data_IF_458490156841
#
_entry.id   IF_458490156841
#
_cell.length_a   1.000
_cell.length_b   1.000
_cell.length_c   1.000
_cell.angle_alpha   90.00
_cell.angle_beta   90.00
_cell.angle_gamma   90.00
#
_symmetry.space_group_name_H-M   'P 1'
#
loop_
_entity.id
_entity.type
_entity.pdbx_description
1 polymer ?
#
# COMPACT_ATOMS: atom_id res chain seq x y z
N UNK A 1 -28.56 -6.38 1.14
CA UNK A 1 -27.91 -5.42 1.84
C UNK A 1 -27.02 -5.10 0.33
N UNK A 2 -26.15 -5.90 0.01
CA UNK A 2 -25.13 -6.01 -1.11
C UNK A 2 -26.15 -6.12 -2.30
N UNK A 3 -26.52 -6.70 -3.13
CA UNK A 3 -27.10 -6.17 -4.18
C UNK A 3 -27.80 -5.04 -4.53
N UNK A 4 -28.92 -4.53 -3.08
CA UNK A 4 -29.24 -2.97 -3.47
C UNK A 4 -27.86 -2.22 -3.29
N UNK A 5 -26.73 -2.42 -3.03
CA UNK A 5 -25.59 -1.29 -3.06
C UNK A 5 -25.08 -1.75 -4.55
N UNK A 6 -24.73 -3.07 -5.18
CA UNK A 6 -24.67 -3.13 -6.45
C UNK A 6 -25.54 -2.27 -7.60
N UNK A 7 -27.17 -2.43 -6.95
CA UNK A 7 -28.46 -2.13 -7.71
C UNK A 7 -28.29 -0.61 -7.58
N UNK A 8 -27.75 0.20 -6.70
CA UNK A 8 -27.58 2.06 -6.58
C UNK A 8 -26.79 2.73 -7.72
N UNK A 9 -26.01 2.30 -8.14
CA UNK A 9 -24.87 2.72 -9.25
C UNK A 9 -23.96 3.46 -8.03
N UNK A 10 -23.94 3.65 -7.00
CA UNK A 10 -23.10 4.74 -6.32
C UNK A 10 -22.09 4.32 -6.28
N UNK A 11 -21.62 2.88 -5.67
CA UNK A 11 -20.54 1.95 -5.06
C UNK A 11 -20.28 0.92 -5.69
N UNK A 12 -18.86 1.13 -6.24
CA UNK A 12 -18.38 -0.15 -6.77
C UNK A 12 -18.24 -1.41 -6.06
N UNK A 13 -18.46 -1.51 -4.56
CA UNK A 13 -18.04 -2.70 -3.76
C UNK A 13 -18.50 -2.71 -2.03
N UNK A 14 -18.53 -3.53 -1.90
CA UNK A 14 -18.55 -3.47 0.01
C UNK A 14 -17.31 -3.71 0.70
N UNK A 15 -17.08 -2.99 1.94
CA UNK A 15 -16.35 -3.38 3.09
C UNK A 15 -16.83 -4.18 3.97
N UNK A 16 -16.37 -5.10 4.24
CA UNK A 16 -16.51 -5.78 5.34
C UNK A 16 -15.50 -6.28 6.32
N UNK A 17 -16.10 -5.30 7.76
CA UNK A 17 -15.35 -5.38 8.89
C UNK A 17 -15.32 -7.15 9.98
N UNK A 18 -14.15 -6.57 10.45
CA UNK A 18 -14.21 -8.20 11.32
C UNK A 18 -14.45 -9.46 10.85
N UNK A 19 -13.42 -9.79 9.44
CA UNK A 19 -12.84 -11.05 8.85
C UNK A 19 -12.20 -11.71 9.56
N UNK A 20 -12.57 -13.10 9.83
CA UNK A 20 -11.52 -14.32 10.15
C UNK A 20 -12.15 -15.43 10.43
N UNK A 21 -11.14 -16.44 9.46
CA UNK A 21 -11.92 -17.16 9.46
C UNK A 21 -10.66 -18.36 10.10
N UNK A 22 -10.21 -17.68 11.45
CA UNK A 22 -9.65 -18.36 13.07
C UNK A 22 -11.22 -19.35 13.45
N UNK A 23 -10.88 -20.01 14.13
CA UNK A 23 -11.75 -21.03 14.82
C UNK A 23 -11.68 -20.30 16.32
N UNK A 24 -11.03 -18.96 16.62
CA UNK A 24 -11.40 -18.19 17.74
C UNK A 24 -12.32 -17.87 18.29
N UNK A 25 -13.01 -17.59 19.34
CA UNK A 25 -13.93 -16.77 19.79
C UNK A 25 -13.54 -15.15 20.07
N UNK A 26 -14.56 -14.57 19.26
CA UNK A 26 -14.31 -13.09 19.82
C UNK A 26 -15.19 -13.23 20.80
N UNK A 27 -14.53 -12.34 22.11
CA UNK A 27 -15.76 -11.64 23.31
C UNK A 27 -16.52 -11.08 22.46
N UNK A 28 -17.68 -11.30 23.08
CA UNK A 28 -18.97 -10.57 22.98
C UNK A 28 -18.75 -9.06 23.28
N UNK A 29 -19.56 -8.44 23.57
CA UNK A 29 -19.42 -6.84 24.21
C UNK A 29 -19.60 -7.08 25.37
N UNK A 30 -19.85 -8.04 26.27
CA UNK A 30 -20.06 -8.68 27.47
C UNK A 30 -18.71 -9.02 27.82
N UNK A 31 -17.65 -9.32 27.28
CA UNK A 31 -16.53 -10.16 27.33
C UNK A 31 -16.52 -11.58 27.49
N UNK A 32 -17.85 -11.84 27.01
CA UNK A 32 -18.10 -13.54 26.82
C UNK A 32 -17.44 -14.03 25.81
N UNK A 33 -16.55 -14.83 25.26
CA UNK A 33 -16.03 -15.44 24.62
C UNK A 33 -17.62 -16.39 24.20
N UNK A 34 -18.38 -15.65 22.89
CA UNK A 34 -19.56 -16.80 22.22
C UNK A 34 -18.51 -17.51 21.69
N UNK A 35 -18.72 -18.95 22.13
CA UNK A 35 -18.26 -20.47 21.72
C UNK A 35 -19.13 -20.59 19.88
N UNK A 36 -18.63 -20.13 18.48
CA UNK A 36 -19.50 -19.98 17.52
C UNK A 36 -18.41 -20.87 16.57
N UNK A 37 -18.01 -21.89 16.91
CA UNK A 37 -16.35 -22.31 16.74
C UNK A 37 -16.48 -23.08 15.77
N UNK A 38 -17.54 -23.75 14.93
CA UNK A 38 -18.12 -24.52 13.88
C UNK A 38 -18.75 -23.65 13.00
N UNK A 39 -19.58 -22.98 13.19
CA UNK A 39 -20.83 -22.47 12.15
C UNK A 39 -20.31 -20.95 11.79
N UNK A 40 -19.55 -20.31 12.86
CA UNK A 40 -18.91 -19.14 12.06
C UNK A 40 -18.14 -19.13 10.85
N UNK A 41 -17.13 -19.42 11.04
CA UNK A 41 -16.60 -19.95 9.62
C UNK A 41 -16.94 -20.14 8.45
N UNK A 42 -17.77 -21.23 8.60
CA UNK A 42 -18.82 -21.87 7.61
C UNK A 42 -19.94 -20.94 6.71
N UNK A 43 -20.46 -19.77 8.16
CA UNK A 43 -21.47 -18.94 7.49
C UNK A 43 -20.73 -17.74 6.45
N UNK A 44 -19.27 -17.12 7.28
CA UNK A 44 -18.56 -16.02 6.75
C UNK A 44 -18.11 -16.65 5.15
N UNK A 45 -17.97 -17.93 5.17
CA UNK A 45 -17.71 -18.15 3.71
C UNK A 45 -18.82 -18.59 2.78
N UNK A 46 -19.94 -19.16 3.20
CA UNK A 46 -21.15 -18.99 2.83
C UNK A 46 -21.34 -17.69 2.50
N UNK A 47 -21.72 -16.57 3.27
CA UNK A 47 -22.27 -14.95 2.91
C UNK A 47 -21.19 -14.84 2.23
N UNK A 48 -20.41 -14.84 1.64
CA UNK A 48 -19.37 -14.04 0.91
C UNK A 48 -19.37 -14.37 -0.36
N UNK A 49 -19.64 -16.24 -0.37
CA UNK A 49 -20.14 -17.04 -1.57
C UNK A 49 -21.72 -16.25 -2.37
N UNK A 50 -22.16 -16.41 -1.22
CA UNK A 50 -23.75 -15.97 -1.89
C UNK A 50 -23.70 -14.51 -2.26
N UNK A 51 -23.15 -13.58 -1.63
CA UNK A 51 -22.75 -12.35 -1.96
C UNK A 51 -22.65 -11.92 -3.54
N UNK A 52 -20.74 -12.89 -3.67
CA UNK A 52 -20.22 -12.80 -5.11
C UNK A 52 -21.53 -13.33 -6.00
N UNK A 53 -21.61 -14.30 -5.54
CA UNK A 53 -22.90 -14.66 -7.13
C UNK A 53 -24.35 -14.08 -6.97
N UNK A 54 -24.78 -12.78 -5.94
CA UNK A 54 -25.63 -12.34 -6.37
C UNK A 54 -25.71 -10.93 -7.03
N UNK A 55 -23.78 -10.53 -6.46
CA UNK A 55 -23.22 -9.12 -7.30
C UNK A 55 -22.30 -9.35 -8.65
N UNK A 56 -22.18 -10.33 -8.85
CA UNK A 56 -21.34 -10.74 -10.10
C UNK A 56 -19.98 -10.23 -9.95
N UNK A 57 -19.36 -10.33 -10.81
CA UNK A 57 -17.53 -10.45 -10.87
C UNK A 57 -17.10 -9.44 -10.65
N UNK A 58 -17.67 -7.87 -11.37
CA UNK A 58 -17.65 -6.83 -11.46
C UNK A 58 -17.14 -6.14 -10.45
N UNK A 59 -18.36 -6.43 -9.01
CA UNK A 59 -18.62 -5.90 -7.85
C UNK A 59 -17.57 -6.35 -6.68
N UNK A 60 -16.63 -5.13 -6.05
CA UNK A 60 -15.60 -5.44 -5.60
C UNK A 60 -15.73 -5.58 -3.90
N UNK A 61 -14.91 -6.79 -3.43
CA UNK A 61 -15.48 -7.09 -2.27
C UNK A 61 -14.20 -6.80 -1.11
N UNK A 62 -13.85 -6.18 -0.29
CA UNK A 62 -13.14 -6.26 0.81
C UNK A 62 -13.01 -6.64 2.24
N UNK A 63 -12.51 -7.22 2.77
CA UNK A 63 -12.96 -8.01 4.47
C UNK A 63 -11.64 -7.19 5.19
N UNK A 64 -12.21 -6.82 6.48
CA UNK A 64 -10.73 -6.53 7.18
C UNK A 64 -10.22 -7.95 8.13
N UNK A 65 -9.40 -8.27 7.88
CA UNK A 65 -8.55 -9.34 8.23
C UNK A 65 -7.34 -8.80 9.29
N UNK A 66 -7.07 -8.01 9.05
CA UNK A 66 -6.14 -7.71 10.01
C UNK A 66 -4.68 -8.60 8.97
N UNK A 67 -3.82 -9.17 9.67
CA UNK A 67 -2.69 -9.72 9.00
C UNK A 67 -2.68 -11.46 8.61
N UNK A 68 -4.25 -11.63 9.06
CA UNK A 68 -4.81 -13.16 8.73
C UNK A 68 -5.41 -13.09 7.00
N UNK A 69 -4.38 -14.67 6.90
CA UNK A 69 -4.86 -15.11 5.67
C UNK A 69 -6.11 -16.09 5.48
N UNK A 70 -7.31 -15.51 4.51
CA UNK A 70 -8.34 -16.58 4.27
C UNK A 70 -8.47 -17.30 3.29
N UNK A 71 -7.77 -18.27 2.91
CA UNK A 71 -8.08 -19.44 1.79
C UNK A 71 -9.43 -19.38 1.27
N UNK A 72 -10.12 -19.97 2.21
CA UNK A 72 -11.69 -20.06 2.05
C UNK A 72 -12.43 -19.02 1.26
N UNK A 73 -12.26 -18.16 1.71
CA UNK A 73 -12.79 -16.60 1.23
C UNK A 73 -12.33 -16.29 0.03
N UNK A 74 -10.90 -16.64 -0.29
CA UNK A 74 -9.40 -15.78 -1.39
C UNK A 74 -10.85 -16.00 -2.79
N UNK A 75 -11.35 -16.82 -2.82
CA UNK A 75 -12.12 -17.21 -4.23
C UNK A 75 -12.97 -15.72 -4.54
N UNK A 76 -13.61 -15.26 -3.91
CA UNK A 76 -14.39 -14.26 -3.64
C UNK A 76 -14.31 -12.82 -3.36
N UNK A 77 -13.39 -12.63 -2.32
CA UNK A 77 -12.78 -11.14 -2.15
C UNK A 77 -11.42 -10.24 -2.94
N UNK A 78 -11.82 -9.46 -3.38
CA UNK A 78 -10.45 -8.28 -3.95
C UNK A 78 -9.82 -8.03 -3.53
N UNK A 79 -9.80 -7.73 -1.88
CA UNK A 79 -8.72 -6.97 -1.15
C UNK A 79 -9.07 -7.49 0.44
N UNK A 80 -8.01 -7.11 1.04
CA UNK A 80 -8.28 -7.24 2.58
C UNK A 80 -7.54 -5.87 3.24
N UNK A 81 -8.13 -5.48 4.08
CA UNK A 81 -7.77 -4.54 4.99
C UNK A 81 -6.69 -5.54 6.34
N UNK A 82 -5.78 -4.43 6.30
CA UNK A 82 -4.79 -4.61 7.54
C UNK A 82 -4.97 -3.74 8.38
N UNK A 83 -5.54 -3.79 9.65
CA UNK A 83 -5.78 -2.80 10.47
C UNK A 83 -4.51 -2.92 11.54
N UNK A 84 -3.79 -2.19 11.58
CA UNK A 84 -2.69 -2.25 13.21
C UNK A 84 -3.21 -1.16 13.69
N UNK A 85 -3.73 -1.77 15.22
CA UNK A 85 -4.42 -1.00 15.89
C UNK A 85 -3.23 -0.56 17.17
N UNK A 86 -1.98 -0.55 16.94
CA UNK A 86 -1.00 -0.31 17.68
C UNK A 86 0.35 0.46 17.35
N UNK A 87 0.57 0.98 18.03
CA UNK A 87 2.20 2.07 16.70
C UNK A 87 3.65 1.19 17.03
N UNK A 88 3.25 0.24 17.79
CA UNK A 88 4.76 -1.31 18.29
C UNK A 88 5.17 -1.81 16.91
N UNK A 89 5.66 -1.28 15.94
CA UNK A 89 6.13 -2.64 14.70
C UNK A 89 7.48 -3.17 15.17
N UNK A 90 7.37 -3.88 16.04
CA UNK A 90 8.32 -5.04 16.09
C UNK A 90 8.49 -5.47 14.60
N UNK A 91 9.85 -6.03 14.31
CA UNK A 91 10.41 -6.69 12.99
C UNK A 91 9.88 -8.06 12.52
N UNK A 92 9.16 -8.60 13.65
CA UNK A 92 8.32 -9.89 13.40
C UNK A 92 6.83 -9.27 13.11
N UNK A 93 6.25 -8.63 13.40
CA UNK A 93 5.20 -7.66 13.29
C UNK A 93 5.18 -7.26 11.74
N UNK A 94 6.20 -6.59 11.21
CA UNK A 94 6.15 -6.40 9.89
C UNK A 94 6.60 -7.49 8.99
N UNK A 95 7.27 -8.33 9.40
CA UNK A 95 7.43 -9.64 8.46
C UNK A 95 5.74 -10.31 8.27
N UNK A 96 5.31 -10.19 9.52
CA UNK A 96 3.75 -10.49 9.03
C UNK A 96 2.54 -10.08 8.00
N UNK A 97 2.74 -8.24 8.03
CA UNK A 97 2.26 -7.73 7.65
C UNK A 97 2.88 -7.44 5.53
N UNK A 98 3.84 -8.13 5.65
CA UNK A 98 5.19 -7.89 4.34
C UNK A 98 4.19 -9.51 3.57
N UNK A 99 4.37 -10.48 4.49
CA UNK A 99 3.89 -11.70 4.44
C UNK A 99 2.09 -11.78 4.02
N UNK A 100 1.36 -11.05 4.94
CA UNK A 100 0.26 -10.82 4.40
C UNK A 100 -0.05 -10.40 3.25
N UNK A 101 -0.07 -9.12 2.88
CA UNK A 101 0.20 -8.75 1.47
C UNK A 101 0.62 -9.48 0.72
N UNK A 102 1.42 -9.86 0.43
CA UNK A 102 2.24 -11.22 -0.73
C UNK A 102 1.20 -12.34 -0.75
N UNK A 103 1.06 -12.88 -0.06
CA UNK A 103 -0.44 -13.65 0.00
C UNK A 103 -1.80 -13.03 -0.74
N UNK A 104 -2.05 -11.88 -0.18
CA UNK A 104 -3.62 -11.18 -0.67
C UNK A 104 -3.29 -10.94 -2.37
N UNK A 105 -2.19 -9.97 -2.54
CA UNK A 105 -1.46 -9.93 -3.76
C UNK A 105 -1.66 -11.25 -4.85
N UNK A 106 -1.81 -12.87 -4.08
CA UNK A 106 -1.28 -13.60 -5.43
C UNK A 106 -2.33 -14.59 -4.91
N UNK A 107 -3.45 -14.57 -3.96
CA UNK A 107 -4.27 -15.43 -3.96
C UNK A 107 -5.87 -14.68 -3.78
N UNK A 108 -6.13 -13.35 -3.82
CA UNK A 108 -7.22 -12.76 -4.12
C UNK A 108 -7.54 -12.44 -5.27
N UNK A 109 -8.42 -12.36 -5.56
CA UNK A 109 -9.00 -11.80 -6.85
C UNK A 109 -8.87 -10.12 -7.21
N UNK A 110 -8.65 -10.58 -9.09
CA UNK A 110 -8.35 -9.25 -9.30
C UNK A 110 -9.64 -8.35 -9.84
N UNK A 111 -9.41 -6.93 -9.96
CA UNK A 111 -8.19 -6.49 -9.02
C UNK A 111 -8.38 -6.45 -7.90
N UNK A 112 -7.20 -7.02 -7.19
CA UNK A 112 -6.48 -6.45 -5.75
C UNK A 112 -6.58 -5.18 -5.10
N UNK A 113 -7.34 -5.36 -4.46
CA UNK A 113 -7.25 -3.73 -3.67
C UNK A 113 -7.44 -4.17 -2.14
N UNK A 114 -5.89 -4.04 -1.52
CA UNK A 114 -5.51 -4.53 -0.76
C UNK A 114 -5.57 -3.10 0.33
N UNK A 115 -5.39 -2.89 1.62
CA UNK A 115 -5.34 -1.52 2.23
C UNK A 115 -4.44 -2.06 3.59
N UNK A 116 -3.63 -1.04 3.69
CA UNK A 116 -2.49 -0.64 5.13
C UNK A 116 -3.13 0.15 5.90
N UNK A 117 -3.49 0.00 6.87
CA UNK A 117 -3.76 1.20 8.10
C UNK A 117 -2.87 0.59 9.18
N UNK A 118 -1.87 1.78 9.57
CA UNK A 118 -0.90 1.82 10.16
C UNK A 118 -1.24 3.25 11.38
N UNK A 119 -1.23 2.73 12.52
CA UNK A 119 -1.15 3.61 13.73
C UNK A 119 0.01 4.47 13.97
N UNK A 120 -0.18 5.65 13.90
CA UNK A 120 0.93 6.61 14.11
C UNK A 120 1.25 6.40 15.45
N UNK A 121 2.78 6.72 15.84
CA UNK A 121 3.27 6.60 17.63
C UNK A 121 2.55 7.76 18.55
N UNK A 122 1.48 6.90 19.72
CA UNK A 122 0.78 7.78 20.42
C UNK A 122 1.37 9.14 20.96
N UNK A 123 2.68 8.65 21.45
CA UNK A 123 3.65 9.69 22.32
C UNK A 123 3.66 10.40 21.40
N UNK A 124 3.74 10.68 20.00
CA UNK A 124 4.24 11.58 19.00
C UNK A 124 2.88 12.28 18.42
N UNK A 125 3.35 13.94 18.21
CA UNK A 125 2.70 14.64 16.91
C UNK A 125 2.25 13.70 15.93
N UNK A 126 1.19 14.33 14.94
CA UNK A 126 1.65 13.80 13.84
C UNK A 126 2.69 13.93 12.61
N UNK A 127 2.80 14.87 12.96
CA UNK A 127 4.20 15.28 11.89
C UNK A 127 5.54 14.99 12.38
N UNK A 128 6.00 14.44 13.63
CA UNK A 128 6.87 14.21 14.03
C UNK A 128 7.98 13.39 13.15
N UNK A 129 9.09 13.02 13.68
CA UNK A 129 10.10 12.86 13.02
C UNK A 129 10.11 11.18 12.70
N UNK A 130 9.93 10.35 13.93
CA UNK A 130 9.12 9.41 14.12
C UNK A 130 8.18 8.44 13.41
N UNK A 131 7.27 9.67 13.00
CA UNK A 131 5.76 9.62 12.74
C UNK A 131 6.22 9.62 11.04
N UNK A 132 7.15 11.01 10.53
CA UNK A 132 6.96 11.04 9.14
C UNK A 132 7.68 9.48 9.00
N UNK A 133 9.19 8.64 9.66
CA UNK A 133 9.55 8.17 9.21
C UNK A 133 8.52 6.25 9.16
N UNK A 134 7.59 6.38 9.64
CA UNK A 134 6.76 5.24 9.70
C UNK A 134 5.97 5.24 8.29
N UNK A 135 5.66 6.79 8.09
CA UNK A 135 5.16 6.70 6.89
C UNK A 135 5.54 6.38 5.56
N UNK A 136 7.13 6.98 5.48
CA UNK A 136 8.15 6.27 4.39
C UNK A 136 8.57 4.88 4.75
N UNK A 137 8.58 4.51 5.61
CA UNK A 137 8.60 2.56 5.75
C UNK A 137 7.03 1.88 5.21
N UNK A 138 6.55 1.87 5.60
CA UNK A 138 4.44 1.69 5.36
C UNK A 138 4.54 1.94 4.06
N UNK A 139 4.67 3.36 3.78
CA UNK A 139 4.27 3.91 2.14
C UNK A 139 5.24 2.93 1.27
N UNK A 140 6.36 2.75 1.55
CA UNK A 140 7.53 2.19 0.37
C UNK A 140 7.19 0.78 0.49
N UNK A 141 6.68 -0.25 1.95
CA UNK A 141 6.68 -1.46 1.78
C UNK A 141 5.32 -1.58 0.96
N UNK A 142 4.02 -0.98 1.11
CA UNK A 142 3.05 -1.10 0.39
C UNK A 142 3.61 -0.69 -0.88
N UNK A 143 3.85 -0.29 -1.68
CA UNK A 143 4.05 0.44 -2.57
C UNK A 143 5.04 -0.79 -3.50
N UNK A 144 5.87 -1.47 -2.81
CA UNK A 144 6.89 -2.35 -2.93
C UNK A 144 6.28 -3.84 -2.90
N UNK A 145 5.23 -3.97 -1.79
CA UNK A 145 4.33 -5.70 -1.88
C UNK A 145 3.03 -5.80 -2.50
N UNK A 146 2.75 -4.35 -2.98
CA UNK A 146 1.14 -4.50 -2.78
C UNK A 146 0.78 -3.05 -3.98
N UNK A 147 -0.65 -3.61 -4.74
CA UNK A 147 -0.55 -1.83 -5.76
C UNK A 147 -1.88 -1.23 -4.60
N UNK A 148 -2.04 -1.70 -3.69
CA UNK A 148 -3.07 -1.51 -2.43
C UNK A 148 -3.05 -0.06 -2.19
N UNK A 149 -3.48 0.27 -0.87
CA UNK A 149 -3.65 1.52 -0.64
C UNK A 149 -3.24 1.87 0.68
N UNK A 150 -2.76 2.80 1.56
CA UNK A 150 -1.99 3.35 2.73
C UNK A 150 -2.89 3.93 3.42
N UNK A 151 -2.99 4.06 4.96
CA UNK A 151 -3.62 4.75 5.67
C UNK A 151 -2.28 4.89 7.08
N UNK A 152 -2.60 6.21 7.33
CA UNK A 152 -2.29 6.21 8.90
C UNK A 152 -3.28 6.58 9.56
N UNK A 153 -3.23 6.10 11.02
CA UNK A 153 -4.59 6.23 11.85
C UNK A 153 -3.97 6.71 13.39
N UNK A 154 -4.80 7.28 13.78
CA UNK A 154 -4.29 8.21 14.94
C UNK A 154 -5.14 7.44 15.95
N UNK A 155 -4.91 7.80 17.39
CA UNK A 155 -4.98 7.06 18.54
C UNK A 155 -6.80 6.44 18.71
N UNK A 156 -7.69 5.29 19.54
CA UNK A 156 -8.60 5.50 19.72
C UNK A 156 -9.34 6.58 20.11
N UNK A 157 -9.22 7.93 20.63
CA UNK A 157 -9.74 8.91 21.05
C UNK A 157 -9.60 9.98 20.01
N UNK A 158 -8.25 9.48 18.72
CA UNK A 158 -8.39 10.56 17.56
C UNK A 158 -9.14 10.32 16.70
N UNK A 159 -10.65 9.32 16.29
CA UNK A 159 -10.89 8.69 15.52
C UNK A 159 -12.10 9.66 14.88
N UNK A 160 -11.35 9.89 13.38
CA UNK A 160 -11.46 10.81 13.10
C UNK A 160 -10.61 11.98 12.18
N UNK A 161 -9.65 11.60 12.86
CA UNK A 161 -8.24 12.03 12.67
C UNK A 161 -7.31 11.59 11.24
N UNK A 162 -7.69 11.76 9.98
CA UNK A 162 -6.27 11.45 9.45
C UNK A 162 -5.38 12.27 8.58
N UNK A 163 -4.04 12.31 8.77
CA UNK A 163 -3.25 13.49 8.36
C UNK A 163 -2.70 13.04 6.74
N UNK A 164 -2.67 13.95 6.16
CA UNK A 164 -2.23 13.72 4.81
C UNK A 164 -0.64 14.36 4.79
N UNK A 165 0.01 13.57 4.77
CA UNK A 165 1.46 13.54 4.44
C UNK A 165 1.98 13.89 3.16
N UNK A 166 3.08 15.45 2.87
CA UNK A 166 3.38 15.35 1.64
C UNK A 166 4.46 14.02 0.88
N UNK A 167 4.82 12.60 1.48
CA UNK A 167 5.03 11.76 0.92
C UNK A 167 4.17 10.88 0.45
N UNK A 168 2.91 11.28 0.49
CA UNK A 168 2.35 10.27 -0.05
C UNK A 168 1.67 11.51 -1.81
N UNK A 169 2.23 12.54 -1.92
CA UNK A 169 2.26 13.88 -2.69
C UNK A 169 3.18 13.33 -4.24
N UNK A 170 4.00 12.26 -3.81
CA UNK A 170 5.25 11.70 -4.72
C UNK A 170 4.70 11.60 -6.17
N UNK A 171 5.29 12.40 -7.38
CA UNK A 171 4.51 11.82 -8.42
C UNK A 171 5.01 10.80 -8.76
N UNK A 172 5.27 9.44 -8.15
CA UNK A 172 5.86 8.24 -8.73
C UNK A 172 5.34 7.40 -10.30
N UNK A 173 3.89 8.09 -10.59
CA UNK A 173 3.39 7.24 -11.98
C UNK A 173 2.85 5.88 -11.17
N UNK A 174 2.55 4.98 -12.54
CA UNK A 174 2.04 3.68 -12.71
C UNK A 174 3.07 2.73 -12.50
N UNK A 175 2.76 1.61 -11.53
CA UNK A 175 4.20 0.71 -11.49
C UNK A 175 4.20 -0.56 -12.58
N UNK A 176 5.58 -0.54 -12.80
CA UNK A 176 6.28 -1.21 -14.00
C UNK A 176 7.13 -2.36 -13.78
N UNK A 177 7.70 -2.29 -12.30
CA UNK A 177 8.63 -3.39 -12.01
C UNK A 177 7.54 -4.66 -11.32
N UNK A 178 7.87 -5.40 -11.04
CA UNK A 178 7.49 -6.89 -10.13
C UNK A 178 7.41 -6.02 -8.71
N UNK A 179 6.36 -7.13 -7.90
CA UNK A 179 6.12 -6.38 -6.22
C UNK A 179 6.69 -7.64 -5.69
N UNK A 180 7.12 -7.22 -4.47
CA UNK A 180 8.10 -7.99 -3.50
C UNK A 180 9.97 -8.08 -4.12
N UNK A 181 10.35 -7.80 -5.17
CA UNK A 181 11.35 -8.01 -5.68
C UNK A 181 12.89 -7.21 -4.36
N UNK A 182 13.76 -8.00 -4.29
CA UNK A 182 14.41 -7.52 -3.38
C UNK A 182 15.39 -6.92 -4.16
N UNK A 183 16.18 -5.58 -3.85
CA UNK A 183 17.73 -5.24 -4.29
C UNK A 183 18.76 -5.77 -4.43
N UNK A 184 19.08 -6.05 -5.60
CA UNK A 184 20.78 -7.19 -5.42
C UNK A 184 20.57 -8.51 -4.64
N UNK A 185 19.13 -8.96 -4.71
CA UNK A 185 19.39 -10.02 -3.79
C UNK A 185 19.78 -9.86 -2.00
N UNK A 186 19.13 -8.30 -1.52
CA UNK A 186 19.74 -8.06 -0.41
C UNK A 186 18.53 -8.54 0.62
N UNK A 187 18.18 -9.26 1.56
CA UNK A 187 17.68 -9.70 2.61
C UNK A 187 16.83 -8.16 3.38
N UNK A 188 15.40 -8.12 2.97
CA UNK A 188 14.97 -7.00 3.58
C UNK A 188 15.26 -5.48 2.98
N UNK A 189 16.32 -5.69 2.18
CA UNK A 189 15.67 -4.40 1.18
C UNK A 189 15.38 -4.49 0.02
N UNK A 190 13.83 -4.13 0.00
CA UNK A 190 13.38 -4.18 -1.11
C UNK A 190 13.15 -2.83 -2.64
N UNK A 191 12.82 -3.56 -3.63
CA UNK A 191 12.65 -1.94 -4.82
C UNK A 191 11.55 -2.60 -5.88
N UNK A 192 11.19 -1.43 -5.99
CA UNK A 192 10.23 -1.65 -7.06
C UNK A 192 9.96 -0.57 -8.23
N UNK A 193 9.98 -0.42 -9.40
CA UNK A 193 10.01 0.67 -10.24
C UNK A 193 8.57 0.71 -10.98
N UNK A 194 8.59 2.12 -10.81
CA UNK A 194 7.03 3.02 -11.68
C UNK A 194 7.96 3.34 -12.74
N UNK A 195 6.80 4.36 -13.60
CA UNK A 195 7.53 5.09 -14.77
C UNK A 195 7.82 6.51 -14.26
N UNK A 196 7.51 6.70 -13.60
CA UNK A 196 8.42 7.85 -13.05
C UNK A 196 9.67 7.80 -11.86
N UNK A 197 9.76 6.42 -11.04
CA UNK A 197 10.72 6.77 -10.27
C UNK A 197 10.91 4.82 -9.77
N UNK A 198 11.34 5.18 -8.66
CA UNK A 198 11.65 4.02 -8.01
C UNK A 198 10.74 3.98 -6.49
N UNK A 199 10.12 3.30 -5.88
CA UNK A 199 10.09 2.86 -4.29
C UNK A 199 11.02 2.11 -3.62
N UNK A 200 11.88 2.40 -2.45
CA UNK A 200 12.62 1.41 -1.89
C UNK A 200 12.31 1.30 -0.48
N UNK A 201 12.15 0.13 0.00
CA UNK A 201 12.18 -0.28 1.45
C UNK A 201 12.80 -0.49 2.28
N UNK A 202 13.75 -0.44 3.31
CA UNK A 202 14.65 -1.16 4.14
C UNK A 202 14.29 -1.19 5.40
N UNK A 203 13.94 -2.69 5.55
CA UNK A 203 13.95 -3.14 6.87
C UNK A 203 15.05 -4.29 7.16
N UNK A 204 16.37 -4.54 6.64
CA UNK A 204 17.55 -4.87 6.87
C UNK A 204 18.24 -4.73 7.83
N UNK A 205 17.90 -4.27 9.20
CA UNK A 205 18.38 -4.32 10.34
C UNK A 205 19.37 -3.09 10.36
N UNK A 206 19.94 -2.10 9.33
CA UNK A 206 20.75 -1.70 8.97
C UNK A 206 20.74 -0.85 8.31
N UNK A 207 21.58 0.50 7.95
CA UNK A 207 21.13 1.52 7.35
C UNK A 207 22.47 0.85 5.85
N UNK A 208 21.41 1.06 4.81
CA UNK A 208 21.59 0.64 3.16
C UNK A 208 22.58 1.62 2.50
N UNK A 209 23.31 1.59 1.16
CA UNK A 209 23.38 2.19 0.53
C UNK A 209 23.02 1.50 -0.90
N UNK A 210 22.19 2.35 -1.91
CA UNK A 210 21.60 1.67 -3.06
C UNK A 210 22.26 2.66 -3.98
N UNK A 211 22.43 2.17 -5.06
CA UNK A 211 22.53 2.65 -6.43
C UNK A 211 21.98 2.36 -7.73
N UNK A 212 21.36 3.38 -8.34
CA UNK A 212 20.26 3.57 -9.04
C UNK A 212 20.85 3.43 -10.73
N UNK A 213 20.00 2.95 -11.62
CA UNK A 213 21.15 3.09 -13.09
C UNK A 213 20.82 4.39 -13.65
N UNK A 214 20.19 5.54 -13.07
CA UNK A 214 20.39 6.57 -13.34
C UNK A 214 20.53 7.78 -12.41
N UNK A 215 20.63 8.97 -12.70
CA UNK A 215 20.17 10.08 -11.06
C UNK A 215 19.28 10.12 -11.17
N UNK A 216 19.02 10.27 -9.84
CA UNK A 216 17.47 10.67 -9.64
C UNK A 216 17.56 11.38 -8.28
N UNK A 217 16.48 11.89 -7.62
CA UNK A 217 16.24 13.02 -6.49
C UNK A 217 15.48 12.56 -5.61
N UNK A 218 16.06 12.32 -4.43
CA UNK A 218 14.68 11.62 -3.16
C UNK A 218 13.38 12.27 -3.25
N UNK A 219 12.40 12.05 -2.83
CA UNK A 219 11.14 12.69 -2.57
C UNK A 219 11.14 13.45 -1.09
N UNK A 220 11.76 12.72 0.27
CA UNK A 220 11.65 13.36 1.27
C UNK A 220 13.07 14.30 1.89
N UNK A 221 14.24 13.34 1.69
CA UNK A 221 15.44 13.93 1.88
C UNK A 221 16.00 15.46 1.17
N UNK A 222 15.71 15.83 0.15
CA UNK A 222 16.02 16.54 -0.14
C UNK A 222 17.21 16.29 -1.25
N UNK A 223 17.94 15.30 -1.26
CA UNK A 223 19.31 14.44 -1.90
C UNK A 223 18.45 14.92 -3.47
N UNK A 224 19.27 15.34 -4.38
CA UNK A 224 18.79 15.72 -5.78
C UNK A 224 20.54 15.00 -6.45
N UNK A 225 19.62 14.43 -7.83
CA UNK A 225 20.43 13.88 -9.17
C UNK A 225 21.64 13.40 -8.64
N UNK A 226 21.19 12.42 -8.02
CA UNK A 226 22.39 11.37 -7.39
C UNK A 226 22.18 9.88 -8.36
N UNK A 227 22.92 8.64 -8.25
CA UNK A 227 22.74 8.07 -8.45
C UNK A 227 22.50 6.82 -6.90
N UNK A 228 23.64 7.38 -6.12
CA UNK A 228 24.20 6.54 -5.00
C UNK A 228 23.06 7.36 -3.78
N UNK A 229 22.32 6.68 -2.99
CA UNK A 229 21.60 7.30 -1.78
C UNK A 229 21.98 6.29 -0.82
N UNK A 230 21.57 6.85 0.50
CA UNK A 230 21.42 5.63 1.68
C UNK A 230 20.21 6.29 2.49
N UNK A 231 19.66 4.75 2.67
CA UNK A 231 18.61 4.89 3.52
C UNK A 231 18.63 4.26 4.60
N UNK A 232 17.92 4.65 5.47
CA UNK A 232 17.80 3.97 6.66
C UNK A 232 17.06 2.69 7.24
N UNK A 233 17.65 2.30 8.88
CA UNK A 233 16.75 0.91 8.41
C UNK A 233 15.44 1.16 9.12
N UNK A 234 14.60 0.25 8.89
CA UNK A 234 12.72 0.92 9.00
C UNK A 234 12.65 1.74 8.88
N UNK A 235 12.60 2.41 7.23
CA UNK A 235 12.36 3.64 6.72
C UNK A 235 12.38 3.10 5.47
N UNK A 236 11.57 4.13 4.09
CA UNK A 236 11.82 4.52 2.84
C UNK A 236 12.11 5.27 2.34
N UNK A 237 12.18 5.54 0.95
CA UNK A 237 12.25 6.51 0.17
C UNK A 237 11.63 6.35 -1.80
N UNK A 238 11.17 7.27 -1.45
CA UNK A 238 10.43 7.34 -3.44
C UNK A 238 11.59 8.19 -3.84
N UNK A 239 11.95 7.56 -5.17
CA UNK A 239 13.56 8.23 -6.05
C UNK A 239 12.64 8.74 -7.26
N UNK A 240 12.95 9.83 -7.30
CA UNK A 240 11.74 10.30 -8.80
C UNK A 240 13.12 10.30 -9.84
N UNK A 241 12.63 10.17 -11.16
CA UNK A 241 13.60 10.55 -12.28
C UNK A 241 13.76 12.03 -12.15
N UNK A 242 14.33 12.42 -13.08
CA UNK A 242 14.64 13.88 -13.45
C UNK A 242 13.31 13.72 -14.64
N UNK A 243 12.47 14.61 -14.34
CA UNK A 243 11.40 15.03 -15.10
C UNK A 243 11.43 14.81 -16.56
N UNK A 244 11.62 13.80 -17.40
CA UNK A 244 11.67 13.81 -18.54
C UNK A 244 11.22 15.03 -19.08
N UNK A 245 11.66 16.04 -20.11
CA UNK A 245 11.36 16.65 -20.81
C UNK A 245 10.25 16.69 -21.66
N UNK A 246 9.20 16.96 -21.59
CA UNK A 246 7.74 16.86 -21.83
C UNK A 246 8.30 16.34 -23.26
N UNK A 247 7.11 15.25 -23.95
CA UNK A 247 7.58 14.85 -25.05
C UNK A 247 7.24 16.05 -26.29
N UNK A 248 6.79 17.02 -26.08
CA UNK A 248 6.85 18.19 -26.84
C UNK A 248 7.40 18.79 -26.65
N UNK A 249 9.00 19.01 -25.88
CA UNK A 249 9.93 19.92 -25.07
C UNK A 249 11.06 19.02 -26.52
N UNK A 250 11.23 19.29 -27.53
CA UNK A 250 12.04 18.82 -28.50
C UNK A 250 13.38 19.62 -28.53
N UNK A 251 13.08 20.88 -27.59
CA UNK A 251 14.76 21.70 -27.51
C UNK A 251 15.42 21.10 -26.25
N UNK A 252 14.94 20.54 -25.33
CA UNK A 252 15.37 19.87 -24.06
C UNK A 252 15.35 20.79 -23.08
N UNK A 253 14.81 22.12 -22.93
CA UNK A 253 15.16 23.01 -22.31
C UNK A 253 14.03 22.74 -20.78
N UNK A 254 13.25 22.25 -20.78
CA UNK A 254 12.49 21.87 -19.62
C UNK A 254 10.86 22.16 -20.07
N UNK A 255 11.01 23.24 -21.08
CA UNK A 255 9.82 24.11 -21.16
C UNK A 255 8.87 24.01 -22.48
N UNK A 256 8.07 23.74 -22.32
CA UNK A 256 7.20 23.68 -24.30
C UNK A 256 7.16 25.46 -24.10
N UNK A 257 7.41 25.39 -25.31
CA UNK A 257 7.54 27.33 -25.98
C UNK A 257 7.69 26.74 -27.27
N UNK A 258 8.14 28.59 -27.94
CA UNK A 258 7.70 28.96 -29.23
C UNK A 258 8.94 27.69 -30.14
N UNK A 259 9.97 27.85 -28.88
CA UNK A 259 11.14 27.55 -29.77
C UNK A 259 11.38 25.85 -30.41
N UNK A 260 9.97 24.85 -29.51
CA UNK A 260 9.85 23.49 -29.87
C UNK A 260 9.00 23.46 -30.88
N UNK A 261 7.87 24.32 -30.77
CA UNK A 261 7.36 24.34 -32.62
C UNK A 261 8.06 25.02 -33.51
N UNK A 262 9.50 25.81 -33.30
CA UNK A 262 10.27 26.40 -34.76
C UNK A 262 10.75 24.51 -34.98
N UNK A 263 11.46 24.14 -33.70
CA UNK A 263 12.19 22.86 -34.49
C UNK A 263 10.99 21.87 -34.75
N UNK A 264 10.18 21.53 -34.64
CA UNK A 264 8.77 20.31 -35.06
C UNK A 264 8.83 21.47 -36.58
N UNK A 265 8.45 22.48 -37.20
CA UNK A 265 7.99 23.04 -38.07
C UNK A 265 9.31 23.10 -39.56
N UNK A 266 10.33 23.38 -38.77
CA UNK A 266 12.00 23.38 -39.43
C UNK A 266 12.08 21.89 -40.19
N UNK A 267 11.25 20.57 -39.55
CA UNK A 267 11.19 19.43 -40.04
C UNK A 267 10.47 18.76 -41.13
N UNK A 268 9.57 19.82 -41.67
CA UNK A 268 8.88 19.47 -43.21
C UNK A 268 9.48 20.88 -43.73
#
# INVERSE_FOLDING_TARGET
MAVAVAECGIFDGIFMDLWSERAEAAPGPDGIAHLYHGNRVEALVSLVKRIREAVGDDFLIIVNTRTEKIPRSAPYVNGAFIETWDAAYPRERILEIEKALSWYEANLRYPQVNCLDIAKSPSEPWDSPANRQLVRAFTTLGLTHSNGYILINGKPQDYGGHFWYPFFDAPLGRPIGAKGETYKNRDGLFIREFTNGWAVYNRSGKVQVIELPQEVSSWSSGVKDKRRHTLADLDGEIYLKAEAPPAADVNGDGVVNIQDLVIVANAF
#
